data_IF_355899680843
#
_entry.id   IF_355899680843
#
_cell.length_a   1.000
_cell.length_b   1.000
_cell.length_c   1.000
_cell.angle_alpha   90.00
_cell.angle_beta   90.00
_cell.angle_gamma   90.00
#
_symmetry.space_group_name_H-M   'P 1'
#
loop_
_entity.id
_entity.type
_entity.pdbx_description
1 polymer ?
#
# COMPACT_ATOMS: atom_id res chain seq x y z
N UNK A 1 -13.07 7.67 35.04
CA UNK A 1 -13.97 7.01 35.72
C UNK A 1 -14.98 6.26 34.90
N UNK A 2 -15.99 7.02 33.75
CA UNK A 2 -16.58 6.17 32.90
C UNK A 2 -15.39 4.59 32.27
N UNK A 3 -14.12 5.29 31.45
CA UNK A 3 -14.14 4.25 30.33
C UNK A 3 -13.23 3.24 31.58
N UNK A 4 -13.24 3.49 33.01
CA UNK A 4 -11.76 2.82 34.11
C UNK A 4 -12.97 1.76 34.48
N UNK A 5 -14.09 1.72 34.03
CA UNK A 5 -15.38 0.69 34.67
C UNK A 5 -15.86 -0.25 33.81
N UNK A 6 -15.72 0.22 32.31
CA UNK A 6 -16.15 -0.54 31.09
C UNK A 6 -15.37 -0.13 29.86
N UNK A 7 -13.93 -0.68 29.27
CA UNK A 7 -13.19 -0.12 28.15
C UNK A 7 -13.91 -0.52 27.09
N UNK A 8 -14.90 -1.59 26.90
CA UNK A 8 -16.07 -2.05 26.00
C UNK A 8 -17.34 -1.01 25.87
N UNK A 9 -17.60 -0.48 26.66
CA UNK A 9 -18.32 0.64 26.77
C UNK A 9 -18.32 1.75 25.60
N UNK A 10 -17.32 1.98 25.40
CA UNK A 10 -17.38 3.12 24.32
C UNK A 10 -16.27 2.51 23.00
N UNK A 11 -16.82 1.32 22.46
CA UNK A 11 -16.18 1.31 20.86
C UNK A 11 -16.71 2.94 20.07
N UNK A 12 -16.09 3.58 19.78
CA UNK A 12 -15.99 4.63 18.85
C UNK A 12 -15.73 3.94 17.34
N UNK A 13 -17.03 4.17 16.36
CA UNK A 13 -16.77 4.28 15.26
C UNK A 13 -15.52 5.22 14.72
N UNK A 14 -15.09 4.83 13.31
CA UNK A 14 -13.87 5.92 12.85
C UNK A 14 -14.71 7.10 12.39
N UNK A 15 -15.65 7.80 12.53
CA UNK A 15 -16.38 8.80 12.14
C UNK A 15 -16.07 9.43 13.73
N UNK A 16 -16.76 8.74 14.27
CA UNK A 16 -16.39 9.24 16.07
C UNK A 16 -14.71 9.96 16.24
N UNK A 17 -14.10 9.16 15.50
CA UNK A 17 -12.53 9.75 16.23
C UNK A 17 -12.08 10.48 15.31
N UNK A 18 -12.58 10.35 13.83
CA UNK A 18 -11.92 11.69 13.05
C UNK A 18 -12.81 12.70 13.89
N UNK A 19 -14.32 13.08 13.93
CA UNK A 19 -14.87 13.60 14.32
C UNK A 19 -14.30 14.55 15.90
N UNK A 20 -13.55 13.66 16.79
CA UNK A 20 -13.04 13.98 17.53
C UNK A 20 -11.56 14.52 17.27
N UNK A 21 -10.68 14.01 16.39
CA UNK A 21 -9.66 14.92 15.94
C UNK A 21 -9.38 16.08 15.04
N UNK A 22 -10.96 15.90 14.43
CA UNK A 22 -11.08 17.56 13.98
C UNK A 22 -11.58 18.23 14.53
N UNK A 23 -12.31 18.25 16.09
CA UNK A 23 -13.07 19.18 16.99
C UNK A 23 -11.86 19.74 17.71
N UNK A 24 -10.60 19.08 18.10
CA UNK A 24 -9.64 19.35 18.88
C UNK A 24 -8.70 20.26 17.99
N UNK A 25 -8.00 21.46 18.62
CA UNK A 25 -7.36 22.21 17.95
C UNK A 25 -6.25 21.56 17.48
N UNK A 26 -5.81 22.00 16.19
CA UNK A 26 -4.75 22.04 15.97
C UNK A 26 -2.92 22.18 16.44
N UNK A 27 -2.57 21.11 17.22
CA UNK A 27 -1.73 21.03 18.30
C UNK A 27 -0.36 22.09 17.76
N UNK A 28 -0.75 23.10 17.91
CA UNK A 28 0.40 24.17 16.73
C UNK A 28 1.55 24.26 17.56
N UNK A 29 1.85 24.10 18.97
CA UNK A 29 2.92 24.52 19.96
C UNK A 29 3.61 23.45 20.05
N UNK A 30 3.40 21.93 19.75
CA UNK A 30 3.94 20.84 20.41
C UNK A 30 4.51 19.80 19.53
N UNK A 31 5.21 18.67 19.22
CA UNK A 31 5.03 17.93 18.27
C UNK A 31 4.81 16.99 18.83
N UNK A 32 3.75 16.58 19.87
CA UNK A 32 3.09 15.26 20.57
C UNK A 32 1.92 16.44 21.38
N UNK A 33 0.69 16.66 20.62
CA UNK A 33 -0.45 17.43 21.05
C UNK A 33 -1.18 16.69 21.99
N UNK A 34 -1.72 17.81 22.89
CA UNK A 34 -3.06 16.96 24.09
C UNK A 34 -4.22 16.09 22.84
N UNK A 35 -4.20 16.13 21.31
CA UNK A 35 -5.18 15.61 20.89
C UNK A 35 -4.34 14.06 20.25
N UNK A 36 -2.83 13.79 20.33
CA UNK A 36 -2.16 12.46 20.33
C UNK A 36 -2.20 11.88 21.59
N UNK A 37 -1.91 12.76 22.67
CA UNK A 37 -1.85 11.71 23.71
C UNK A 37 -3.67 11.37 23.87
N UNK A 38 -4.24 12.21 23.65
CA UNK A 38 -6.05 12.31 24.24
C UNK A 38 -6.17 10.70 23.44
N UNK A 39 -5.95 10.44 21.82
CA UNK A 39 -6.11 9.24 21.33
C UNK A 39 -5.58 8.20 21.68
N UNK A 40 -4.26 8.52 21.79
CA UNK A 40 -3.27 7.29 22.33
C UNK A 40 -3.98 6.37 23.82
N UNK A 41 -4.47 7.23 25.12
CA UNK A 41 -5.09 7.10 25.55
C UNK A 41 -6.59 6.58 25.13
N UNK A 42 -7.11 6.59 24.15
CA UNK A 42 -8.65 5.85 23.83
C UNK A 42 -7.98 4.46 22.82
N UNK A 43 -7.14 4.40 22.33
CA UNK A 43 -6.29 3.05 21.74
C UNK A 43 -5.85 2.45 22.96
N UNK A 44 -5.29 2.92 23.96
CA UNK A 44 -5.00 1.96 24.88
C UNK A 44 -5.68 1.44 25.76
N UNK A 45 -6.96 2.08 26.22
CA UNK A 45 -8.41 1.44 26.70
C UNK A 45 -8.99 0.71 25.70
N UNK A 46 -8.56 0.65 24.48
CA UNK A 46 -9.10 -0.74 23.61
C UNK A 46 -10.74 0.31 22.99
N UNK A 47 -10.87 1.19 22.91
CA UNK A 47 -12.10 1.89 22.78
C UNK A 47 -12.12 2.43 21.76
N UNK A 48 -10.65 2.41 20.79
CA UNK A 48 -10.58 3.00 19.16
C UNK A 48 -9.73 2.18 18.37
N UNK A 49 -9.82 1.67 17.22
CA UNK A 49 -9.40 1.68 16.24
C UNK A 49 -9.04 1.85 15.05
N UNK A 50 -8.11 1.98 13.87
CA UNK A 50 -8.55 2.14 13.34
C UNK A 50 -8.97 1.08 12.00
N UNK A 51 -9.74 -0.02 12.69
CA UNK A 51 -10.66 -0.43 12.06
C UNK A 51 -12.34 -0.55 11.94
N UNK A 52 -12.32 -0.46 10.42
CA UNK A 52 -13.76 -0.07 10.52
C UNK A 52 -14.68 -0.75 10.47
N UNK A 53 -15.68 -1.09 11.81
CA UNK A 53 -16.94 -2.14 12.20
C UNK A 53 -17.37 -2.24 11.36
N UNK A 54 -17.56 -3.33 10.33
CA UNK A 54 -18.32 -4.09 9.58
C UNK A 54 -20.00 -3.46 9.67
N UNK A 55 -20.14 -2.11 9.18
CA UNK A 55 -21.78 -1.86 9.86
C UNK A 55 -22.50 -2.84 8.82
N UNK A 56 -23.48 -3.23 9.68
CA UNK A 56 -24.14 -4.20 9.95
C UNK A 56 -25.47 -3.97 8.25
N UNK A 57 -24.95 -4.41 7.04
CA UNK A 57 -25.92 -4.41 5.93
C UNK A 57 -26.80 -3.43 5.53
N UNK A 58 -26.32 -2.54 5.79
CA UNK A 58 -26.71 -1.01 5.02
C UNK A 58 -26.56 -1.15 3.34
N UNK A 59 -27.42 -1.20 2.50
CA UNK A 59 -26.96 -0.86 1.44
C UNK A 59 -26.97 0.21 0.94
N UNK A 60 -26.80 1.04 1.38
CA UNK A 60 -26.80 3.07 1.08
C UNK A 60 -25.68 3.11 1.54
N UNK A 61 -24.85 4.14 0.58
CA UNK A 61 -23.76 4.65 0.07
C UNK A 61 -22.51 4.13 1.13
N UNK A 62 -21.80 3.59 0.47
CA UNK A 62 -20.59 3.23 0.77
C UNK A 62 -19.12 4.20 0.56
N UNK A 63 -19.86 5.11 0.45
CA UNK A 63 -19.18 7.11 0.01
C UNK A 63 -18.43 6.99 1.52
N UNK A 64 -18.59 6.57 2.92
CA UNK A 64 -18.25 6.75 3.62
C UNK A 64 -16.26 7.01 3.57
N UNK A 65 -15.91 8.02 3.38
CA UNK A 65 -14.63 8.11 3.55
C UNK A 65 -14.36 7.36 4.63
N UNK A 66 -12.77 6.32 4.98
CA UNK A 66 -12.64 5.79 5.75
C UNK A 66 -11.20 6.75 6.50
N UNK A 67 -11.79 6.75 8.00
CA UNK A 67 -10.85 7.41 9.02
C UNK A 67 -9.41 7.62 8.69
N UNK A 68 -8.98 6.51 8.03
CA UNK A 68 -7.53 6.33 7.61
C UNK A 68 -6.99 7.61 6.44
N UNK A 69 -8.13 7.34 5.19
CA UNK A 69 -8.69 8.58 4.68
C UNK A 69 -8.69 9.95 4.62
N UNK A 70 -9.45 9.86 5.98
CA UNK A 70 -9.69 11.74 6.23
C UNK A 70 -8.45 12.36 6.67
N UNK A 71 -7.75 11.41 7.91
CA UNK A 71 -6.81 11.60 8.31
C UNK A 71 -5.78 12.36 7.81
N UNK A 72 -5.44 11.31 6.62
CA UNK A 72 -4.42 11.24 5.58
C UNK A 72 -4.38 12.09 4.44
N UNK A 73 -5.77 12.94 4.33
CA UNK A 73 -5.76 13.77 3.69
C UNK A 73 -5.96 15.02 4.43
N UNK A 74 -6.22 15.13 5.50
CA UNK A 74 -6.00 16.37 6.47
C UNK A 74 -4.08 16.35 6.32
N UNK A 75 -3.29 15.50 6.94
CA UNK A 75 -1.90 15.50 7.09
C UNK A 75 -1.61 15.89 5.65
N UNK A 76 -1.89 15.47 4.81
CA UNK A 76 -1.34 16.37 3.39
C UNK A 76 -1.46 17.72 2.98
N UNK A 77 -2.92 18.20 3.31
CA UNK A 77 -2.90 19.61 3.65
C UNK A 77 -2.31 20.27 4.52
N UNK A 78 -2.11 19.58 5.81
CA UNK A 78 -1.09 20.16 6.32
C UNK A 78 0.13 20.96 6.06
N UNK A 79 0.72 19.14 5.59
CA UNK A 79 1.84 19.57 5.10
C UNK A 79 2.23 20.15 3.76
N UNK A 80 1.17 20.75 2.95
CA UNK A 80 0.99 21.69 1.90
C UNK A 80 1.59 22.91 2.49
N UNK A 81 0.67 23.16 3.20
CA UNK A 81 0.48 24.70 3.94
C UNK A 81 1.78 24.78 4.56
N UNK A 82 2.65 23.72 5.55
CA UNK A 82 3.80 24.10 5.97
C UNK A 82 5.02 24.24 4.57
N UNK A 83 4.79 23.85 3.05
CA UNK A 83 5.66 24.13 2.04
C UNK A 83 5.63 24.85 1.11
N UNK A 84 4.54 26.11 1.69
CA UNK A 84 3.97 27.33 1.00
C UNK A 84 5.18 28.36 0.98
N UNK A 85 5.17 28.43 -0.32
CA UNK A 85 5.90 29.54 -0.94
C UNK A 85 5.34 31.20 -0.70
N UNK A 86 6.01 32.05 -0.14
CA UNK A 86 5.55 33.12 -0.13
C UNK A 86 6.38 33.95 -0.78
N UNK A 87 6.04 34.82 -1.18
CA UNK A 87 6.60 36.15 -2.55
C UNK A 87 7.63 37.22 -0.87
N UNK A 88 8.92 37.06 -1.55
CA UNK A 88 10.13 37.57 -0.96
C UNK A 88 11.22 36.76 -0.19
N UNK A 89 11.30 37.17 0.85
CA UNK A 89 12.22 36.07 1.54
C UNK A 89 11.48 35.43 2.58
N UNK A 90 12.06 34.24 2.19
CA UNK A 90 11.51 33.03 3.02
C UNK A 90 11.87 32.89 4.49
N UNK A 91 13.38 33.47 5.04
CA UNK A 91 13.86 33.77 6.20
C UNK A 91 13.01 34.29 7.06
N UNK A 92 11.95 34.87 6.81
CA UNK A 92 11.05 36.16 7.77
C UNK A 92 10.45 35.16 8.85
N UNK A 93 10.19 36.00 9.85
CA UNK A 93 9.76 35.37 11.19
C UNK A 93 8.33 35.12 11.24
N UNK A 94 7.93 35.47 10.45
CA UNK A 94 6.61 34.96 10.40
C UNK A 94 6.06 34.24 9.26
N UNK A 95 7.48 34.07 8.26
CA UNK A 95 7.17 32.62 7.58
C UNK A 95 7.57 31.22 8.17
N UNK A 96 8.76 31.45 9.34
CA UNK A 96 9.12 30.56 9.60
C UNK A 96 8.26 30.09 10.67
N UNK A 97 7.50 30.74 11.33
CA UNK A 97 6.40 30.53 12.53
C UNK A 97 5.40 29.98 11.41
N UNK A 98 4.94 30.46 10.52
CA UNK A 98 4.12 29.78 9.71
C UNK A 98 4.02 28.04 9.41
N UNK A 99 5.28 28.11 8.96
CA UNK A 99 5.82 26.37 8.66
C UNK A 99 6.10 25.71 9.57
N UNK A 100 6.16 26.37 10.94
CA UNK A 100 7.03 25.54 12.05
C UNK A 100 5.17 25.28 12.51
N UNK A 101 4.45 25.42 12.57
CA UNK A 101 2.85 25.38 12.96
C UNK A 101 2.47 24.44 11.95
N UNK A 102 2.44 24.90 10.80
CA UNK A 102 1.63 23.40 9.91
C UNK A 102 2.69 22.52 10.14
N UNK A 103 3.85 22.27 9.95
CA UNK A 103 4.83 21.05 10.46
C UNK A 103 4.82 20.42 11.21
N UNK A 104 4.03 21.21 12.56
CA UNK A 104 3.99 20.55 14.07
C UNK A 104 2.40 19.81 13.99
N UNK A 105 1.72 20.87 12.93
CA UNK A 105 0.15 20.30 12.83
C UNK A 105 0.15 19.29 12.03
N UNK A 106 0.69 18.73 10.84
CA UNK A 106 0.98 17.21 10.12
C UNK A 106 1.29 16.32 10.96
N UNK A 107 2.66 16.95 11.42
CA UNK A 107 3.29 15.59 12.33
C UNK A 107 1.98 14.95 13.54
N UNK A 108 1.49 15.90 14.31
CA UNK A 108 0.55 15.03 15.23
C UNK A 108 -0.52 14.70 14.38
N UNK A 109 -0.88 15.16 13.54
CA UNK A 109 -1.90 14.20 12.56
C UNK A 109 -0.92 12.82 12.07
N UNK A 110 -0.24 12.91 11.86
CA UNK A 110 0.67 11.60 11.67
C UNK A 110 1.28 10.46 12.65
N UNK A 111 1.07 11.38 13.92
CA UNK A 111 1.31 10.53 15.34
C UNK A 111 0.03 10.13 15.98
N UNK A 112 -1.23 10.54 15.14
CA UNK A 112 -2.57 10.04 15.49
C UNK A 112 -3.39 8.87 14.66
N UNK A 113 -2.38 8.89 13.18
CA UNK A 113 -2.42 7.77 12.45
C UNK A 113 -1.97 6.39 13.34
N UNK A 114 -0.59 6.66 13.59
CA UNK A 114 0.54 5.65 14.26
C UNK A 114 -0.57 5.10 15.09
N UNK A 115 -0.94 5.70 16.26
CA UNK A 115 -1.46 5.51 17.12
C UNK A 115 -3.12 4.64 16.71
N UNK A 116 -3.95 5.20 15.62
CA UNK A 116 -5.07 3.93 15.26
C UNK A 116 -4.36 2.88 14.71
N UNK A 117 -3.26 2.72 14.08
CA UNK A 117 -2.77 1.54 13.46
C UNK A 117 -1.72 1.02 14.49
N UNK A 118 -1.80 1.00 15.69
CA UNK A 118 -1.29 0.43 17.41
C UNK A 118 -2.31 -0.30 17.57
N UNK A 119 -1.98 -1.91 17.68
CA UNK A 119 -3.49 -2.52 18.19
C UNK A 119 -3.35 -1.75 19.74
N UNK A 120 -4.44 -1.97 20.17
CA UNK A 120 -4.94 -1.72 21.47
C UNK A 120 -4.56 -2.90 22.26
N UNK A 121 -3.68 -2.48 23.08
CA UNK A 121 -3.51 -4.31 24.28
C UNK A 121 -2.35 -4.56 23.47
N UNK A 122 -1.52 -4.73 22.79
CA UNK A 122 -0.83 -5.75 22.66
C UNK A 122 0.13 -5.76 23.62
N UNK A 123 0.23 -7.25 24.18
CA UNK A 123 1.11 -8.09 25.79
C UNK A 123 2.91 -6.95 25.01
N UNK A 124 2.27 -5.43 26.07
CA UNK A 124 3.80 -4.91 25.82
C UNK A 124 4.00 -5.22 27.56
N UNK A 125 3.92 -6.13 27.68
CA UNK A 125 5.01 -7.09 28.79
C UNK A 125 6.61 -7.28 28.63
N UNK A 126 7.07 -7.02 27.57
CA UNK A 126 8.64 -6.89 26.96
C UNK A 126 9.10 -5.55 26.68
N UNK A 127 9.20 -5.03 28.03
CA UNK A 127 9.39 -3.41 28.18
C UNK A 127 10.62 -2.61 26.92
N UNK A 128 10.51 -2.88 25.85
CA UNK A 128 11.37 -1.96 25.02
C UNK A 128 10.13 -0.28 24.40
N UNK A 129 10.40 0.43 25.12
CA UNK A 129 9.01 1.68 25.06
C UNK A 129 9.59 2.18 23.71
N UNK A 130 10.99 1.71 22.91
CA UNK A 130 10.66 2.62 21.29
C UNK A 130 10.25 1.78 20.18
N UNK A 131 9.66 0.88 20.13
CA UNK A 131 9.50 -0.35 19.02
C UNK A 131 8.33 -0.07 18.51
N UNK A 132 7.54 0.73 18.90
CA UNK A 132 6.46 1.30 18.37
C UNK A 132 6.19 1.21 17.10
N UNK A 133 7.01 2.15 16.23
CA UNK A 133 7.41 2.31 14.80
C UNK A 133 8.18 0.81 14.44
N UNK A 134 8.22 -0.17 14.84
CA UNK A 134 8.94 -1.38 14.06
C UNK A 134 7.47 -2.49 13.70
N UNK A 135 6.68 -2.23 13.92
CA UNK A 135 5.39 -2.98 13.51
C UNK A 135 4.48 -1.87 12.51
N UNK A 136 4.76 -0.88 12.33
CA UNK A 136 3.82 0.18 11.26
C UNK A 136 3.44 0.04 10.44
N UNK A 137 4.66 -0.54 9.57
CA UNK A 137 4.32 -1.37 8.21
C UNK A 137 3.28 -2.26 8.41
N UNK A 138 3.71 -3.52 8.87
CA UNK A 138 2.85 -4.82 9.10
C UNK A 138 1.40 -4.09 9.40
N UNK A 139 1.42 -3.28 10.90
CA UNK A 139 -0.09 -2.76 11.10
C UNK A 139 -1.02 -2.12 10.02
N UNK A 140 -0.07 -1.39 9.01
CA UNK A 140 -0.81 -0.51 7.75
C UNK A 140 -1.17 -1.46 7.08
N UNK A 141 -0.28 -2.84 6.30
CA UNK A 141 -1.20 -3.92 5.59
C UNK A 141 -2.29 -4.77 6.54
N UNK A 142 -2.46 -4.40 7.41
CA UNK A 142 -3.53 -5.56 8.21
C UNK A 142 -5.09 -3.95 8.34
N UNK A 143 -4.66 -3.30 8.48
CA UNK A 143 -5.58 -2.38 7.98
C UNK A 143 -5.94 -2.25 7.02
N UNK A 144 -7.11 -3.09 6.80
CA UNK A 144 -8.16 -3.21 5.29
C UNK A 144 -8.15 -1.93 5.05
N UNK A 145 -8.41 -0.65 5.94
CA UNK A 145 -9.03 0.61 4.81
C UNK A 145 -7.77 1.26 4.67
N UNK A 146 -6.45 0.91 5.04
CA UNK A 146 -5.30 1.92 4.95
C UNK A 146 -5.39 2.41 3.35
N UNK A 147 -5.26 3.86 2.88
CA UNK A 147 -5.49 4.32 1.72
C UNK A 147 -3.77 3.90 0.96
N UNK A 148 -3.81 3.89 -0.23
CA UNK A 148 -2.69 3.27 -1.18
C UNK A 148 -1.67 4.19 -0.90
N UNK A 149 -1.78 5.79 -0.83
CA UNK A 149 -0.59 6.68 -0.84
C UNK A 149 -0.40 6.82 0.63
N UNK A 150 -1.41 6.55 1.53
CA UNK A 150 -0.48 6.12 3.53
C UNK A 150 0.12 5.02 2.68
N UNK A 151 -0.17 4.22 2.65
CA UNK A 151 0.72 2.69 2.86
C UNK A 151 1.82 3.20 2.32
N UNK A 152 2.17 3.95 0.81
CA UNK A 152 2.99 4.08 0.32
C UNK A 152 4.10 5.05 1.48
N UNK A 153 3.62 6.07 1.43
CA UNK A 153 4.33 6.86 2.54
C UNK A 153 4.79 6.11 3.88
N UNK A 154 3.84 5.48 4.73
CA UNK A 154 4.27 4.49 5.64
C UNK A 154 5.71 3.77 5.06
N UNK A 155 5.40 2.43 4.34
CA UNK A 155 6.57 1.85 3.41
C UNK A 155 8.23 2.48 3.32
N UNK A 156 7.87 4.13 2.67
CA UNK A 156 9.00 4.36 2.19
C UNK A 156 9.55 5.81 3.30
N UNK A 157 8.92 5.68 4.51
CA UNK A 157 9.25 6.66 5.61
C UNK A 157 10.11 5.22 6.56
N UNK A 158 9.58 4.02 6.69
CA UNK A 158 9.80 2.73 7.24
C UNK A 158 10.68 1.48 6.82
N UNK A 159 11.71 1.88 5.74
CA UNK A 159 11.79 0.72 5.24
C UNK A 159 12.26 -0.28 6.13
N UNK A 160 12.58 0.23 7.60
CA UNK A 160 13.52 -1.05 8.21
C UNK A 160 12.59 -1.90 8.72
N UNK A 161 10.87 -1.54 8.54
CA UNK A 161 9.99 -1.92 9.15
C UNK A 161 9.39 -2.88 8.14
N UNK A 162 9.75 -2.89 6.52
CA UNK A 162 9.12 -3.82 5.89
C UNK A 162 10.16 -5.43 5.97
N UNK A 163 11.00 -5.45 6.54
CA UNK A 163 11.91 -6.76 6.81
C UNK A 163 11.48 -7.56 8.36
N UNK A 164 11.01 -6.57 9.07
CA UNK A 164 10.40 -7.20 10.57
C UNK A 164 9.85 -8.22 10.75
N UNK A 165 10.19 -9.53 11.10
CA UNK A 165 9.53 -10.17 11.16
C UNK A 165 8.51 -10.30 12.64
N UNK A 166 7.38 -10.58 12.90
CA UNK A 166 7.56 -10.75 13.93
C UNK A 166 7.74 -12.18 14.60
N UNK A 167 7.06 -12.18 15.58
CA UNK A 167 7.57 -13.16 16.78
C UNK A 167 7.14 -14.66 16.57
N UNK A 168 6.18 -15.06 15.23
CA UNK A 168 5.74 -16.04 14.14
C UNK A 168 6.75 -16.24 13.15
N UNK A 169 7.85 -15.22 12.78
CA UNK A 169 8.57 -14.98 11.60
C UNK A 169 8.16 -14.15 10.43
N UNK A 170 6.60 -13.72 10.49
CA UNK A 170 5.85 -13.20 9.41
C UNK A 170 6.58 -11.52 9.20
N UNK A 171 6.82 -11.50 8.51
CA UNK A 171 7.28 -10.18 8.01
C UNK A 171 5.83 -9.50 6.77
N UNK A 172 5.38 -8.27 6.91
CA UNK A 172 4.23 -7.30 6.40
C UNK A 172 3.90 -8.13 5.01
N UNK A 173 4.56 -8.72 4.31
CA UNK A 173 4.90 -9.23 3.08
C UNK A 173 3.75 -10.62 3.20
N UNK A 174 4.08 -11.29 4.33
CA UNK A 174 3.12 -12.84 4.78
C UNK A 174 1.53 -12.01 4.91
N UNK A 175 1.32 -10.94 5.34
CA UNK A 175 0.04 -10.37 5.71
C UNK A 175 -0.66 -9.77 4.30
N UNK A 176 0.10 -9.14 3.58
CA UNK A 176 -0.09 -8.95 2.49
C UNK A 176 -0.95 -10.31 1.35
N UNK A 177 0.15 -11.17 1.93
CA UNK A 177 0.03 -12.47 0.94
C UNK A 177 -1.34 -13.34 1.65
N UNK A 178 -1.69 -12.99 2.97
CA UNK A 178 -2.98 -13.32 3.28
C UNK A 178 -3.01 -13.88 4.43
N UNK A 179 -1.41 -14.19 5.46
CA UNK A 179 -1.23 -15.27 6.60
C UNK A 179 -2.97 -15.22 7.04
N UNK A 180 -3.02 -13.58 7.72
CA UNK A 180 -4.10 -13.72 9.00
C UNK A 180 -5.51 -14.53 8.47
N UNK A 181 -6.05 -14.79 7.31
CA UNK A 181 -6.94 -15.44 6.62
C UNK A 181 -6.77 -17.05 6.85
N UNK A 182 -5.52 -17.68 6.61
CA UNK A 182 -5.29 -19.13 7.12
C UNK A 182 -4.77 -19.62 8.34
N UNK A 183 -4.47 -18.08 9.03
CA UNK A 183 -3.86 -18.52 10.44
C UNK A 183 -5.71 -18.56 11.26
N UNK A 184 -6.79 -17.81 10.81
CA UNK A 184 -7.66 -17.58 11.52
C UNK A 184 -8.76 -18.75 11.37
N UNK A 185 -8.48 -19.70 10.07
CA UNK A 185 -9.20 -21.10 9.69
C UNK A 185 -10.59 -20.37 9.19
N UNK A 186 -10.77 -19.74 8.78
CA UNK A 186 -12.14 -19.24 8.57
C UNK A 186 -12.32 -19.78 7.12
N UNK A 187 -13.48 -20.43 7.24
CA UNK A 187 -13.15 -21.46 5.93
C UNK A 187 -13.96 -20.11 4.97
N UNK A 188 -13.09 -20.91 3.64
CA UNK A 188 -13.64 -20.48 2.39
C UNK A 188 -15.26 -20.53 2.31
N UNK A 189 -15.88 -19.61 2.55
CA UNK A 189 -17.33 -19.75 1.44
C UNK A 189 -17.75 -20.12 0.23
N UNK A 190 -17.61 -21.30 -0.18
CA UNK A 190 -18.01 -21.27 -1.97
C UNK A 190 -18.70 -20.28 -2.28
N UNK A 191 -18.36 -19.11 -3.04
CA UNK A 191 -19.31 -18.13 -3.98
C UNK A 191 -19.56 -16.70 -2.90
N UNK A 192 -18.54 -16.52 -1.99
CA UNK A 192 -18.96 -15.02 -0.97
C UNK A 192 -18.07 -14.53 -1.79
N UNK A 193 -18.61 -13.23 -2.57
CA UNK A 193 -17.54 -12.03 -2.63
C UNK A 193 -16.55 -11.98 -1.55
N UNK A 194 -14.98 -11.77 -1.52
CA UNK A 194 -14.26 -12.20 -1.01
C UNK A 194 -14.22 -11.46 0.17
N UNK A 195 -13.63 -12.45 1.87
CA UNK A 195 -14.25 -11.91 2.93
C UNK A 195 -13.56 -11.18 3.19
N UNK A 196 -12.86 -10.06 2.62
CA UNK A 196 -12.84 -8.55 2.81
C UNK A 196 -13.33 -7.88 1.55
N UNK A 197 -14.08 -7.25 1.76
CA UNK A 197 -15.11 -5.98 0.85
C UNK A 197 -13.67 -5.17 -0.09
N UNK A 198 -12.66 -5.45 0.28
CA UNK A 198 -11.75 -5.19 -0.75
C UNK A 198 -11.68 -5.47 -1.62
N UNK A 199 -11.29 -4.40 -2.64
CA UNK A 199 -11.24 -4.75 -4.05
C UNK A 199 -9.84 -5.35 -4.37
N UNK A 200 -9.87 -6.99 -5.02
CA UNK A 200 -8.89 -7.39 -5.42
C UNK A 200 -7.34 -6.80 -6.02
N UNK A 201 -7.30 -5.75 -6.89
CA UNK A 201 -6.26 -4.63 -6.78
C UNK A 201 -5.60 -4.10 -5.65
N UNK A 202 -6.23 -3.76 -4.59
CA UNK A 202 -5.51 -3.17 -3.52
C UNK A 202 -4.73 -4.38 -2.72
N UNK A 203 -4.73 -5.68 -3.29
CA UNK A 203 -4.00 -6.67 -2.75
C UNK A 203 -2.51 -6.70 -3.72
N UNK A 204 -2.73 -6.55 -4.76
CA UNK A 204 -1.60 -6.39 -5.65
C UNK A 204 -0.86 -5.33 -5.49
N UNK A 205 -1.20 -4.29 -5.48
CA UNK A 205 -0.64 -3.30 -5.04
C UNK A 205 0.08 -2.86 -3.34
N UNK A 206 -0.51 -3.70 -2.94
CA UNK A 206 -0.01 -4.02 -1.21
C UNK A 206 1.72 -4.71 -1.52
N UNK A 207 1.31 -5.95 -2.27
CA UNK A 207 2.32 -6.36 -2.55
C UNK A 207 3.29 -6.22 -3.60
N UNK A 208 2.88 -5.29 -4.58
CA UNK A 208 3.99 -4.62 -5.17
C UNK A 208 4.84 -3.78 -4.45
N UNK A 209 4.63 -2.93 -3.66
CA UNK A 209 4.90 -1.89 -3.10
C UNK A 209 5.82 -2.15 -2.17
N UNK A 210 5.53 -3.24 -1.27
CA UNK A 210 6.39 -4.31 -0.66
C UNK A 210 7.85 -4.82 -0.96
N UNK A 211 7.16 -5.96 -2.34
CA UNK A 211 8.54 -6.21 -2.75
C UNK A 211 9.21 -4.80 -3.35
N UNK A 212 8.71 -3.86 -3.87
CA UNK A 212 9.56 -2.40 -4.36
C UNK A 212 10.46 -2.14 -3.42
N UNK A 213 10.43 -2.05 -1.57
CA UNK A 213 10.35 -1.57 -0.75
C UNK A 213 12.19 -2.66 -0.46
N UNK A 214 11.36 -4.26 -0.69
CA UNK A 214 12.47 -5.42 0.60
C UNK A 214 11.49 -6.80 -0.96
N UNK A 215 12.64 -6.83 -2.15
CA UNK A 215 12.58 -7.96 -2.92
C UNK A 215 12.39 -9.49 -2.54
N UNK A 216 13.97 -9.56 -1.62
CA UNK A 216 14.19 -10.42 -1.07
C UNK A 216 13.41 -11.12 -0.33
N UNK A 217 12.37 -10.46 0.68
CA UNK A 217 10.95 -10.84 1.53
C UNK A 217 10.33 -12.03 1.07
N UNK A 218 9.94 -12.04 -0.53
CA UNK A 218 9.75 -13.30 -1.65
C UNK A 218 9.76 -14.14 -1.34
N UNK A 219 11.48 -14.46 -0.61
CA UNK A 219 12.05 -15.83 -0.43
C UNK A 219 12.12 -16.28 0.92
N UNK A 220 11.63 -15.23 1.81
CA UNK A 220 11.82 -14.86 3.39
C UNK A 220 10.64 -16.03 3.88
N UNK A 221 10.61 -17.35 4.53
CA UNK A 221 9.68 -18.28 5.24
C UNK A 221 9.68 -17.57 6.67
N UNK A 222 8.35 -17.66 6.79
CA UNK A 222 7.40 -17.46 7.89
C UNK A 222 8.03 -18.29 9.39
N UNK A 223 7.67 -18.42 10.28
CA UNK A 223 7.96 -19.34 11.08
C UNK A 223 7.35 -20.46 11.35
N UNK A 224 6.40 -21.00 10.44
CA UNK A 224 5.52 -21.92 10.18
C UNK A 224 6.94 -23.04 8.82
N UNK A 225 7.73 -22.23 8.31
CA UNK A 225 8.51 -22.26 7.39
C UNK A 225 7.81 -22.00 5.55
N UNK A 226 6.53 -21.71 5.46
CA UNK A 226 5.66 -21.21 4.63
C UNK A 226 5.92 -19.50 3.67
N UNK A 227 6.37 -19.85 2.54
CA UNK A 227 6.53 -18.55 1.78
C UNK A 227 5.60 -17.38 1.75
N UNK A 228 5.63 -16.44 0.79
CA UNK A 228 4.64 -15.58 0.42
C UNK A 228 3.78 -15.69 -0.57
N UNK A 229 4.43 -16.49 -1.34
CA UNK A 229 3.75 -17.03 -2.82
C UNK A 229 2.33 -18.07 -2.37
N UNK A 230 2.88 -18.87 -1.07
CA UNK A 230 2.38 -20.18 -1.26
C UNK A 230 0.99 -19.57 -0.24
N UNK A 231 1.08 -18.87 0.48
CA UNK A 231 0.06 -17.96 1.49
C UNK A 231 -0.76 -17.43 0.72
N UNK A 232 -0.41 -16.84 -0.60
CA UNK A 232 -0.98 -16.18 -1.62
C UNK A 232 -2.14 -16.72 -2.23
N UNK A 233 -1.33 -18.09 -2.59
CA UNK A 233 -2.29 -19.48 -3.12
C UNK A 233 -3.22 -19.95 -2.53
N UNK A 234 -3.10 -20.61 -0.97
CA UNK A 234 -3.76 -21.02 -0.18
C UNK A 234 -4.62 -20.24 0.34
N UNK A 235 -4.41 -18.37 0.47
CA UNK A 235 -5.65 -17.49 0.55
C UNK A 235 -6.41 -17.04 -0.82
N UNK A 236 -6.11 -17.74 -1.93
CA UNK A 236 -6.29 -17.85 -3.05
C UNK A 236 -6.61 -16.44 -3.52
N UNK A 237 -5.98 -15.49 -3.92
CA UNK A 237 -5.55 -14.82 -3.99
C UNK A 237 -5.62 -14.85 -6.02
N UNK A 238 -5.92 -13.84 -6.85
CA UNK A 238 -5.56 -13.97 -7.99
C UNK A 238 -4.28 -14.05 -8.90
N UNK A 239 -3.83 -14.83 -9.80
CA UNK A 239 -2.79 -14.40 -10.65
C UNK A 239 -2.29 -12.95 -10.79
N UNK A 240 -2.66 -12.07 -11.33
CA UNK A 240 -2.23 -10.73 -11.61
C UNK A 240 -2.92 -9.80 -10.76
N UNK A 241 -4.24 -10.05 -10.23
CA UNK A 241 -5.20 -9.19 -9.39
C UNK A 241 -4.84 -8.82 -8.21
N UNK A 242 -4.21 -10.33 -7.68
CA UNK A 242 -4.10 -10.49 -6.39
C UNK A 242 -2.00 -10.43 -6.26
N UNK A 243 -1.63 -10.18 -6.85
CA UNK A 243 -0.52 -10.15 -6.34
C UNK A 243 0.66 -11.45 -6.36
N UNK A 244 -0.10 -12.40 -7.10
CA UNK A 244 0.73 -13.81 -6.82
C UNK A 244 1.92 -13.86 -8.14
N UNK A 245 1.26 -13.03 -9.14
CA UNK A 245 2.58 -12.87 -10.43
C UNK A 245 3.96 -12.17 -9.89
N UNK A 246 3.59 -10.76 -8.95
CA UNK A 246 4.96 -10.27 -8.93
C UNK A 246 5.74 -11.28 -7.83
N UNK A 247 5.04 -11.81 -6.89
CA UNK A 247 5.82 -12.64 -5.83
C UNK A 247 6.65 -14.03 -6.26
N UNK A 248 5.83 -14.46 -7.90
CA UNK A 248 6.36 -15.44 -8.71
C UNK A 248 7.61 -14.87 -9.14
N UNK A 249 7.75 -12.99 -9.90
CA UNK A 249 8.47 -12.89 -10.74
C UNK A 249 9.71 -12.13 -9.65
N UNK A 250 9.43 -11.86 -8.11
CA UNK A 250 10.52 -11.55 -7.05
C UNK A 250 11.40 -12.85 -6.70
N UNK A 251 10.70 -14.23 -6.87
CA UNK A 251 11.01 -15.42 -6.11
C UNK A 251 10.19 -16.43 -6.95
N UNK A 252 11.05 -17.20 -8.07
CA UNK A 252 10.40 -18.39 -9.32
C UNK A 252 10.20 -19.36 -8.34
N UNK A 253 11.65 -19.75 -7.90
CA UNK A 253 11.62 -21.11 -7.04
C UNK A 253 10.08 -21.47 -5.97
N UNK A 254 10.21 -20.44 -5.42
CA UNK A 254 8.88 -20.64 -4.18
C UNK A 254 7.41 -21.12 -4.75
N UNK A 255 7.22 -20.91 -6.09
CA UNK A 255 5.90 -21.80 -6.98
C UNK A 255 6.02 -23.28 -6.97
N UNK A 256 7.33 -23.57 -6.75
CA UNK A 256 7.82 -25.24 -6.61
C UNK A 256 7.30 -26.19 -4.90
N UNK A 257 6.86 -25.24 -4.44
CA UNK A 257 6.46 -25.32 -3.20
C UNK A 257 5.24 -24.75 -2.66
N UNK A 258 4.09 -24.70 -4.01
CA UNK A 258 3.02 -24.60 -3.25
C UNK A 258 2.12 -25.93 -3.23
N UNK A 259 3.08 -26.58 -3.90
CA UNK A 259 2.22 -28.38 -4.33
C UNK A 259 0.82 -27.95 -4.83
N UNK A 260 1.18 -27.39 -6.26
CA UNK A 260 -0.55 -27.30 -6.88
C UNK A 260 -1.05 -28.38 -7.42
N UNK A 261 -2.35 -28.58 -7.24
CA UNK A 261 -2.51 -29.88 -7.66
C UNK A 261 -2.49 -29.90 -9.33
N UNK A 262 -2.86 -31.05 -9.96
CA UNK A 262 -2.94 -31.21 -10.93
C UNK A 262 -4.27 -30.97 -11.60
N UNK A 263 -4.13 -29.99 -12.58
CA UNK A 263 -5.12 -29.08 -12.97
C UNK A 263 -5.39 -27.92 -12.16
N UNK A 264 -5.02 -27.55 -11.21
CA UNK A 264 -4.70 -26.18 -10.35
C UNK A 264 -5.10 -25.05 -11.56
N UNK A 265 -6.02 -23.84 -11.43
CA UNK A 265 -5.84 -22.92 -12.32
C UNK A 265 -4.25 -21.86 -12.67
N UNK A 266 -3.77 -21.86 -11.52
CA UNK A 266 -2.39 -21.59 -11.48
C UNK A 266 -1.49 -21.94 -12.41
N UNK A 267 -1.60 -23.39 -12.76
CA UNK A 267 -0.58 -24.14 -13.10
C UNK A 267 -0.40 -23.64 -14.77
N UNK A 268 -2.15 -23.69 -15.28
CA UNK A 268 -2.09 -23.32 -16.39
C UNK A 268 -1.48 -21.41 -16.41
N UNK A 269 -1.81 -20.90 -15.78
CA UNK A 269 -0.80 -19.09 -15.50
C UNK A 269 0.43 -19.04 -15.83
N UNK A 270 0.97 -20.66 -14.66
CA UNK A 270 2.54 -19.81 -15.02
C UNK A 270 2.83 -20.99 -16.51
N UNK A 271 2.09 -21.81 -17.00
CA UNK A 271 2.89 -22.27 -18.10
C UNK A 271 2.61 -21.71 -19.43
N UNK A 272 1.69 -20.67 -19.18
CA UNK A 272 1.32 -19.57 -20.42
C UNK A 272 2.10 -18.12 -20.70
N UNK A 273 3.19 -17.71 -19.08
CA UNK A 273 4.19 -17.04 -19.12
C UNK A 273 5.40 -17.42 -19.49
N UNK A 274 5.69 -18.95 -19.16
CA UNK A 274 6.57 -19.61 -19.76
C UNK A 274 6.83 -19.58 -21.42
N UNK A 275 5.57 -19.92 -22.00
CA UNK A 275 5.80 -20.12 -23.84
C UNK A 275 5.53 -18.48 -23.74
N UNK A 276 5.16 -17.39 -23.25
CA UNK A 276 5.52 -16.15 -23.88
C UNK A 276 6.90 -15.09 -24.04
N UNK A 277 7.14 -15.85 -22.50
CA UNK A 277 8.67 -15.54 -22.54
C UNK A 277 9.95 -15.89 -23.75
N UNK A 278 9.21 -17.32 -24.03
CA UNK A 278 10.35 -17.99 -25.13
C UNK A 278 9.89 -17.44 -26.60
N UNK A 279 8.89 -17.12 -26.61
CA UNK A 279 8.08 -16.07 -27.96
C UNK A 279 9.35 -14.61 -28.23
N UNK A 280 9.48 -14.36 -27.18
CA UNK A 280 9.93 -12.61 -26.62
C UNK A 280 11.70 -12.81 -27.23
N UNK A 281 11.94 -13.73 -27.16
CA UNK A 281 13.32 -14.00 -27.60
C UNK A 281 13.88 -14.11 -28.89
N UNK A 282 13.03 -14.27 -29.27
CA UNK A 282 13.27 -14.80 -31.31
C UNK A 282 13.28 -13.38 -32.13
N UNK A 283 12.40 -12.37 -31.47
CA UNK A 283 12.88 -11.29 -32.39
C UNK A 283 13.70 -10.28 -32.25
N UNK A 284 14.56 -10.78 -30.96
CA UNK A 284 16.17 -8.99 -30.47
C UNK A 284 16.98 -9.93 -31.97
N UNK A 285 16.87 -11.35 -32.30
CA UNK A 285 17.76 -11.94 -33.38
C UNK A 285 17.93 -11.02 -34.32
N UNK A 286 16.65 -10.17 -35.27
CA UNK A 286 16.32 -9.70 -36.48
C UNK A 286 17.38 -8.56 -36.36
N UNK A 287 17.61 -7.38 -35.36
CA UNK A 287 18.45 -5.66 -35.34
C UNK A 287 19.91 -5.96 -35.39
N UNK A 288 20.26 -6.73 -35.22
CA UNK A 288 21.91 -7.22 -35.08
C UNK A 288 22.87 -7.21 -36.25
N UNK A 289 22.04 -7.07 -37.61
CA UNK A 289 22.17 -7.67 -38.89
C UNK A 289 22.48 -6.16 -39.73
N UNK A 290 21.97 -5.05 -39.42
CA UNK A 290 22.18 -4.11 -39.42
C UNK A 290 23.29 -2.90 -39.09
N UNK A 291 24.03 -2.95 -38.25
CA UNK A 291 25.10 -2.10 -37.95
C UNK A 291 26.47 -2.48 -38.33
N UNK A 292 26.43 -1.76 -39.57
CA UNK A 292 27.85 -1.60 -40.31
C UNK A 292 28.91 -1.34 -40.22
N UNK A 293 30.52 -1.00 -39.46
CA UNK A 293 31.41 -1.16 -39.00
C UNK A 293 31.23 0.54 -39.13
N UNK A 294 31.00 1.48 -38.14
CA UNK A 294 31.28 2.51 -37.29
C UNK A 294 32.58 2.61 -37.09
N UNK A 295 33.61 3.05 -38.21
CA UNK A 295 35.00 3.34 -37.97
C UNK A 295 34.86 4.80 -37.38
N UNK A 296 36.14 5.53 -36.54
CA UNK A 296 36.11 6.62 -36.06
C UNK A 296 36.61 7.12 -35.10
N UNK A 297 37.42 7.28 -34.08
CA UNK A 297 37.72 7.37 -32.97
C UNK A 297 37.59 8.90 -32.56
N UNK A 298 37.26 9.16 -30.96
CA UNK A 298 37.71 10.88 -30.50
C UNK A 298 38.29 10.17 -29.14
N UNK A 299 39.42 11.03 -29.14
CA UNK A 299 40.35 11.01 -27.25
C UNK A 299 39.58 11.98 -26.86
N UNK A 300 39.44 11.75 -25.25
CA UNK A 300 39.18 12.93 -24.20
C UNK A 300 37.98 12.44 -23.58
N UNK A 301 38.02 12.81 -22.05
CA UNK A 301 38.96 14.00 -21.40
C UNK A 301 38.82 12.97 -19.78
N UNK A 302 40.07 13.15 -19.18
CA UNK A 302 40.04 12.46 -17.47
C UNK A 302 39.98 13.46 -16.90
N UNK A 303 38.54 13.62 -15.95
CA UNK A 303 37.77 14.56 -15.15
C UNK A 303 38.09 13.72 -13.57
N UNK A 304 38.91 14.08 -12.71
CA UNK A 304 39.70 13.62 -11.59
C UNK A 304 38.63 14.27 -10.80
N UNK A 305 38.47 12.87 -9.35
CA UNK A 305 37.94 13.20 -8.05
C UNK A 305 37.05 13.90 -7.53
N UNK A 306 36.39 13.49 -6.69
CA UNK A 306 35.94 13.87 -5.79
C UNK A 306 35.03 12.37 -5.11
N UNK A 307 36.00 12.06 -3.81
CA UNK A 307 35.65 11.05 -3.01
C UNK A 307 34.52 11.47 -2.29
N UNK A 308 33.23 10.90 -2.45
CA UNK A 308 32.28 11.11 -1.35
C UNK A 308 30.99 9.87 -1.08
N UNK A 309 31.30 9.33 -0.08
CA UNK A 309 31.37 8.12 0.62
C UNK A 309 29.67 7.64 -0.13
N UNK A 310 29.78 6.41 -0.20
CA UNK A 310 28.29 5.32 -0.07
C UNK A 310 26.94 5.58 -0.77
N UNK A 311 27.20 5.77 -1.87
CA UNK A 311 25.90 6.16 -2.94
C UNK A 311 25.54 4.36 -3.60
N UNK A 312 24.57 3.85 -2.50
CA UNK A 312 24.28 2.45 -3.15
C UNK A 312 23.52 3.00 -4.36
N UNK A 313 24.25 2.31 -5.73
CA UNK A 313 23.48 2.88 -7.13
C UNK A 313 22.80 2.27 -6.94
N UNK A 314 21.39 2.74 -7.04
CA UNK A 314 20.43 2.21 -7.27
C UNK A 314 20.24 2.03 -8.99
N UNK A 315 20.35 0.26 -8.87
CA UNK A 315 20.40 0.39 -10.37
C UNK A 315 19.05 0.51 -10.90
N UNK A 316 19.02 2.04 -11.88
CA UNK A 316 17.52 1.97 -12.28
C UNK A 316 17.61 1.18 -13.77
N UNK A 317 17.39 -0.39 -13.37
CA UNK A 317 17.08 -1.17 -14.32
C UNK A 317 15.16 -1.61 -14.78
N UNK A 318 15.23 -1.43 -15.79
CA UNK A 318 13.59 -1.15 -16.24
C UNK A 318 12.64 -0.14 -15.59
N UNK A 319 12.79 0.75 -16.94
CA UNK A 319 11.40 1.30 -16.83
C UNK A 319 10.45 0.27 -17.39
N UNK A 320 9.62 -0.25 -16.40
CA UNK A 320 8.70 -1.35 -16.83
C UNK A 320 7.92 -0.96 -17.87
N UNK A 321 8.11 -1.69 -19.26
CA UNK A 321 7.47 -1.56 -20.44
C UNK A 321 6.08 -2.16 -20.29
N UNK A 322 4.82 -1.18 -20.32
CA UNK A 322 3.70 -1.54 -20.26
C UNK A 322 3.51 -2.40 -21.03
N UNK A 323 2.77 -3.56 -20.60
CA UNK A 323 2.37 -4.85 -21.68
C UNK A 323 1.68 -4.08 -22.94
N UNK A 324 1.28 -4.10 -23.95
CA UNK A 324 0.38 -3.52 -24.63
C UNK A 324 -1.31 -4.54 -24.36
N UNK A 325 -1.27 -5.54 -23.74
CA UNK A 325 -2.11 -6.12 -23.35
C UNK A 325 -2.90 -5.61 -22.09
N UNK A 326 -2.17 -5.53 -21.04
CA UNK A 326 -2.78 -4.95 -20.02
C UNK A 326 -3.60 -3.46 -19.66
N UNK A 327 -3.07 -2.82 -21.18
CA UNK A 327 -3.78 -1.71 -21.16
C UNK A 327 -5.63 -2.04 -22.22
N UNK A 328 -5.18 -2.71 -23.12
CA UNK A 328 -6.14 -3.29 -23.95
C UNK A 328 -7.38 -3.68 -23.04
N UNK A 329 -7.02 -4.27 -22.28
CA UNK A 329 -8.01 -5.33 -21.06
C UNK A 329 -9.04 -4.16 -20.06
N UNK A 330 -7.46 -3.10 -19.96
CA UNK A 330 -8.35 -1.83 -18.53
C UNK A 330 -9.26 -1.12 -19.67
N UNK A 331 -8.95 -0.50 -20.90
CA UNK A 331 -9.85 0.10 -21.81
C UNK A 331 -10.88 -0.51 -22.30
N UNK A 332 -11.22 -1.69 -22.22
CA UNK A 332 -12.72 -2.57 -22.63
C UNK A 332 -13.48 -2.72 -21.49
N UNK A 333 -12.28 -2.80 -20.28
CA UNK A 333 -12.84 -2.71 -18.77
C UNK A 333 -14.20 -1.42 -18.72
N UNK A 334 -13.37 -0.45 -18.69
CA UNK A 334 -13.89 0.66 -18.52
C UNK A 334 -14.94 1.07 -19.23
N UNK A 335 -15.00 0.54 -20.52
CA UNK A 335 -16.13 0.95 -21.47
C UNK A 335 -16.93 -0.15 -21.61
N UNK A 336 -17.37 -1.29 -20.74
CA UNK A 336 -18.46 -2.23 -20.43
C UNK A 336 -19.85 -1.39 -19.42
N UNK A 337 -20.61 -1.55 -20.33
CA UNK A 337 -21.66 -0.79 -19.61
C UNK A 337 -22.02 -1.27 -18.45
N UNK A 338 -21.78 -3.08 -18.22
CA UNK A 338 -22.56 -3.27 -16.74
C UNK A 338 -21.07 -2.71 -15.79
N UNK A 339 -20.45 -2.52 -15.26
CA UNK A 339 -19.16 -2.22 -14.87
C UNK A 339 -19.75 -1.15 -14.37
N UNK A 340 -19.44 -1.01 -12.76
CA UNK A 340 -19.73 0.11 -11.76
C UNK A 340 -19.34 1.18 -11.65
N UNK A 341 -19.55 2.21 -11.43
CA UNK A 341 -18.60 3.72 -11.24
C UNK A 341 -17.57 3.26 -10.26
N UNK A 342 -17.27 2.46 -8.82
CA UNK A 342 -16.80 2.32 -8.37
C UNK A 342 -15.50 1.20 -9.42
N UNK A 343 -15.66 -0.17 -9.94
CA UNK A 343 -15.00 -0.35 -10.68
C UNK A 343 -14.26 0.42 -11.96
N UNK A 344 -15.17 1.16 -12.45
CA UNK A 344 -14.20 1.78 -13.11
C UNK A 344 -13.24 2.68 -12.66
N UNK A 345 -13.75 3.53 -11.18
CA UNK A 345 -12.66 4.36 -10.86
C UNK A 345 -11.82 3.45 -10.30
N UNK A 346 -11.52 2.04 -9.70
CA UNK A 346 -10.50 1.02 -9.40
C UNK A 346 -9.44 0.90 -10.73
N UNK A 347 -10.20 0.58 -11.69
CA UNK A 347 -9.31 0.85 -13.12
C UNK A 347 -8.67 1.54 -13.25
N UNK A 348 -9.30 2.84 -13.47
CA UNK A 348 -8.40 4.17 -13.82
C UNK A 348 -7.05 4.21 -13.03
N UNK A 349 -7.45 4.24 -11.52
CA UNK A 349 -6.67 4.06 -10.35
C UNK A 349 -5.34 3.26 -11.00
N UNK A 350 -5.42 1.93 -11.04
CA UNK A 350 -4.65 0.96 -11.40
C UNK A 350 -3.97 0.71 -12.44
N UNK A 351 -4.34 2.14 -13.77
CA UNK A 351 -3.45 2.37 -14.68
C UNK A 351 -3.24 4.04 -15.03
N UNK A 352 -3.07 4.49 -13.85
CA UNK A 352 -3.19 5.88 -13.83
C UNK A 352 -1.80 6.52 -14.97
N UNK A 353 -1.44 5.84 -15.78
CA UNK A 353 -0.31 6.21 -16.35
C UNK A 353 -0.63 6.26 -17.89
N UNK A 354 -1.82 5.67 -18.04
CA UNK A 354 -2.41 5.43 -19.03
C UNK A 354 -3.92 6.45 -19.67
N UNK A 355 -3.34 6.98 -20.71
CA UNK A 355 -4.24 8.72 -21.06
C UNK A 355 -5.20 7.90 -21.26
N UNK A 356 -5.80 6.95 -22.38
CA UNK A 356 -6.66 6.07 -22.70
C UNK A 356 -7.51 5.20 -22.08
N UNK A 357 -6.85 4.83 -21.02
CA UNK A 357 -8.07 4.28 -19.65
C UNK A 357 -8.81 5.38 -18.63
N UNK A 358 -8.11 6.54 -18.45
CA UNK A 358 -8.24 7.74 -17.22
C UNK A 358 -9.47 8.20 -18.51
N UNK A 359 -9.07 9.06 -19.61
CA UNK A 359 -10.00 9.60 -20.91
C UNK A 359 -11.12 8.58 -20.72
N UNK A 360 -11.50 7.18 -20.81
CA UNK A 360 -12.42 6.76 -21.41
C UNK A 360 -13.24 6.33 -20.25
N UNK A 361 -12.59 5.84 -18.83
CA UNK A 361 -13.13 6.14 -17.78
C UNK A 361 -13.48 7.02 -16.90
N UNK A 362 -13.25 8.68 -17.46
CA UNK A 362 -13.55 9.71 -17.43
C UNK A 362 -14.94 10.09 -17.89
N UNK A 363 -15.15 9.54 -19.45
CA UNK A 363 -16.37 9.96 -19.86
C UNK A 363 -17.54 8.61 -19.59
N UNK A 364 -17.37 7.45 -19.16
CA UNK A 364 -18.13 6.33 -18.67
C UNK A 364 -18.65 6.68 -17.11
N UNK A 365 -17.67 7.49 -16.63
CA UNK A 365 -18.25 7.76 -15.36
C UNK A 365 -19.14 9.00 -15.05
N UNK A 366 -18.90 10.32 -16.21
CA UNK A 366 -19.70 11.06 -16.67
C UNK A 366 -21.34 10.32 -17.26
N UNK A 367 -21.47 9.60 -17.77
CA UNK A 367 -22.58 8.73 -18.65
C UNK A 367 -23.39 8.20 -17.66
N UNK A 368 -22.55 7.54 -16.54
CA UNK A 368 -23.31 7.40 -15.31
C UNK A 368 -23.84 8.42 -14.55
N UNK A 369 -23.07 9.49 -13.87
CA UNK A 369 -23.96 10.50 -13.41
C UNK A 369 -24.66 11.26 -14.00
N UNK A 370 -25.21 10.98 -15.28
CA UNK A 370 -26.27 11.91 -16.09
C UNK A 370 -27.32 10.49 -16.24
N UNK A 371 -27.58 9.54 -16.01
CA UNK A 371 -28.67 8.56 -15.79
C UNK A 371 -28.80 8.03 -14.46
N UNK A 372 -28.38 8.51 -13.31
CA UNK A 372 -28.58 8.60 -12.20
C UNK A 372 -29.92 9.65 -11.93
#
# INVERSE_FOLDING_TARGET
>A
MLLERDPGAFALDGDAVYGIATALPDDFAEPTGPTVEFVRLLVSLGGVSARTLARGGGDGDVDGDDTLALLYRRFVRQFDQSERFFAGDNSRPEVTEHRSRFKNAAVNTFHVIEALLTPAGGDAADDDEDDGGRFLVRNAVRADSCPPDLLRYIVETNLGGVADADSRGNLPLHYAAGYDRVAAGVPRLPGGPGASGLPESYSKYVIDELLYAYPDGASVENGDGTLPVVLAIESGKKWFGGGIRSLHEAYPDGMARANLEEGHPLASAVSFESQQAADDDDDDTLVAALDGPSDGGEEGTVATGVDGAGGRTRKRRQRRRIRKDESHDAIMFVQRPTSTARDVASVMWANEEDAGVAMLGCAALADRAAGA
#
